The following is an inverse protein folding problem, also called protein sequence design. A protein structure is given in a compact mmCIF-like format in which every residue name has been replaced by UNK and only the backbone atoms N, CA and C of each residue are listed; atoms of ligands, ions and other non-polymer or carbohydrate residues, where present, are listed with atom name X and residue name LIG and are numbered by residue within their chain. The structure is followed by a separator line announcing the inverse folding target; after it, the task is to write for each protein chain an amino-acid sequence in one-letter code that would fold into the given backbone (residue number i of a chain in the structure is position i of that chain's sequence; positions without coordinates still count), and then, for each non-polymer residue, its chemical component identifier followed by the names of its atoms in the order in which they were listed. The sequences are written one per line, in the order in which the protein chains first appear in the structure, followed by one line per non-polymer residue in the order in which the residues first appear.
data_IF_862868412258
#
_entry.id   IF_862868412258
#
_cell.length_a   1.000
_cell.length_b   1.000
_cell.length_c   1.000
_cell.angle_alpha   90.00
_cell.angle_beta   90.00
_cell.angle_gamma   90.00
#
_symmetry.space_group_name_H-M   'P 1'
#
loop_
_entity.id
_entity.type
_entity.pdbx_description
1 polymer ?
#
# COMPACT_ATOMS: atom_id res chain seq x y z
N UNK A 1 -48.56 4.93 -7.79
CA UNK A 1 -47.31 6.14 -8.20
C UNK A 1 -46.05 5.27 -7.56
N UNK A 2 -45.62 4.80 -7.75
CA UNK A 2 -44.44 4.22 -7.73
C UNK A 2 -43.23 5.44 -8.34
N UNK A 3 -42.33 5.74 -7.52
CA UNK A 3 -41.66 7.10 -7.67
C UNK A 3 -40.57 5.98 -8.45
N UNK A 4 -40.45 6.65 -9.60
CA UNK A 4 -39.10 6.12 -10.58
C UNK A 4 -38.32 5.94 -10.08
N UNK A 5 -37.91 4.52 -9.05
CA UNK A 5 -36.43 4.28 -8.54
C UNK A 5 -35.87 4.22 -10.00
N UNK A 6 -35.19 5.10 -10.54
CA UNK A 6 -33.94 5.48 -11.70
C UNK A 6 -32.90 4.86 -10.69
N UNK A 7 -32.47 3.84 -10.54
CA UNK A 7 -31.42 3.09 -10.11
C UNK A 7 -30.31 3.64 -10.83
N UNK A 8 -29.20 3.88 -10.03
CA UNK A 8 -27.70 4.99 -10.63
C UNK A 8 -27.50 4.14 -11.81
N UNK A 9 -26.62 4.56 -12.60
CA UNK A 9 -25.87 3.82 -14.08
C UNK A 9 -25.19 2.82 -13.74
N UNK A 10 -25.09 1.70 -14.39
CA UNK A 10 -24.35 0.73 -14.25
C UNK A 10 -22.85 0.97 -13.78
N UNK A 11 -22.42 0.40 -12.45
CA UNK A 11 -20.94 0.95 -12.13
C UNK A 11 -20.13 -0.38 -11.20
N UNK A 12 -19.27 -0.10 -11.20
CA UNK A 12 -18.70 -0.86 -10.16
C UNK A 12 -17.33 -0.85 -9.72
N UNK A 13 -16.58 -1.04 -8.62
CA UNK A 13 -15.33 -0.51 -8.19
C UNK A 13 -14.71 -1.43 -7.45
N UNK A 14 -13.45 -0.81 -5.98
CA UNK A 14 -13.06 -1.24 -5.39
C UNK A 14 -13.03 0.15 -4.31
N UNK A 15 -13.80 -0.30 -2.73
CA UNK A 15 -13.73 1.15 -1.70
C UNK A 15 -13.07 0.32 -0.96
N UNK A 16 -12.41 1.13 -0.36
CA UNK A 16 -11.13 0.86 0.82
C UNK A 16 -11.20 1.76 1.82
N UNK A 17 -10.65 1.67 2.92
CA UNK A 17 -10.17 3.25 4.22
C UNK A 17 -9.06 3.52 3.53
N UNK A 18 -9.31 5.22 3.21
CA UNK A 18 -7.40 5.77 2.88
C UNK A 18 -6.78 5.50 4.48
N UNK A 19 -5.83 4.57 3.88
CA UNK A 19 -4.62 4.59 4.64
C UNK A 19 -2.99 4.57 4.00
N UNK A 20 -2.32 4.34 4.33
CA UNK A 20 -0.94 4.35 3.60
C UNK A 20 -0.61 3.14 2.94
N UNK A 21 -0.73 3.05 1.34
CA UNK A 21 -0.48 1.90 0.54
C UNK A 21 0.38 2.42 -0.65
N UNK A 22 1.06 1.61 -1.55
CA UNK A 22 1.65 2.25 -2.51
C UNK A 22 0.49 2.45 -4.02
N UNK A 23 0.25 3.52 -4.40
CA UNK A 23 -1.18 3.63 -5.23
C UNK A 23 -0.20 2.79 -6.61
N UNK A 24 1.12 2.67 -6.90
CA UNK A 24 1.94 2.17 -8.15
C UNK A 24 1.77 0.57 -8.14
N UNK A 25 2.17 0.10 -6.35
CA UNK A 25 1.78 -1.51 -6.67
C UNK A 25 0.52 -1.89 -6.13
N UNK A 26 -0.67 -1.09 -6.38
CA UNK A 26 -2.11 -1.40 -6.45
C UNK A 26 -2.39 -1.72 -8.01
N UNK A 27 -1.97 -0.26 -8.67
CA UNK A 27 -2.02 -0.28 -10.13
C UNK A 27 -1.20 -2.07 -10.59
N UNK A 28 -0.10 -1.87 -10.38
CA UNK A 28 0.45 -2.83 -10.75
C UNK A 28 -0.17 -4.59 -10.66
N UNK A 29 -0.49 -4.89 -9.57
CA UNK A 29 -1.36 -5.83 -9.01
C UNK A 29 -2.48 -5.88 -9.77
N UNK A 30 -3.19 -4.91 -10.09
CA UNK A 30 -4.62 -5.18 -10.55
C UNK A 30 -4.44 -5.48 -12.54
N UNK A 31 -3.20 -4.85 -12.72
CA UNK A 31 -2.45 -4.92 -14.04
C UNK A 31 -2.59 -6.38 -14.14
N UNK A 32 -1.56 -7.17 -13.19
CA UNK A 32 -1.67 -8.31 -13.46
C UNK A 32 -2.52 -9.39 -13.40
N UNK A 33 -3.70 -9.11 -12.34
CA UNK A 33 -4.85 -9.61 -12.30
C UNK A 33 -5.16 -9.66 -13.68
N UNK A 34 -5.51 -8.59 -14.59
CA UNK A 34 -5.83 -8.23 -15.60
C UNK A 34 -5.47 -9.34 -16.98
N UNK A 35 -4.20 -9.07 -17.22
CA UNK A 35 -3.20 -9.73 -17.87
C UNK A 35 -2.91 -11.06 -17.68
N UNK A 36 -3.45 -11.75 -16.66
CA UNK A 36 -3.79 -13.34 -16.22
C UNK A 36 -5.08 -13.80 -17.06
N UNK A 37 -5.73 -12.70 -17.26
CA UNK A 37 -6.83 -13.33 -18.00
C UNK A 37 -6.87 -12.92 -19.49
N UNK A 38 -5.53 -12.31 -19.57
CA UNK A 38 -5.64 -12.11 -21.32
C UNK A 38 -6.44 -10.79 -21.82
N UNK A 39 -6.62 -9.83 -21.00
CA UNK A 39 -7.36 -9.09 -20.92
C UNK A 39 -6.17 -7.95 -21.76
N UNK A 40 -6.65 -6.99 -22.90
CA UNK A 40 -6.26 -5.82 -23.47
C UNK A 40 -6.27 -4.55 -22.42
N UNK A 41 -5.26 -3.92 -22.03
CA UNK A 41 -5.42 -3.08 -20.87
C UNK A 41 -4.16 -2.15 -22.20
N UNK A 42 -4.46 -2.07 -22.59
CA UNK A 42 -3.16 -0.79 -23.75
C UNK A 42 -3.95 0.65 -23.62
N UNK A 43 -5.04 0.76 -22.92
CA UNK A 43 -5.80 2.26 -23.11
C UNK A 43 -6.17 1.89 -20.98
N UNK A 44 -5.93 1.01 -20.49
CA UNK A 44 -6.29 1.29 -18.81
C UNK A 44 -5.48 2.08 -18.40
N UNK A 45 -7.02 2.68 -17.01
CA UNK A 45 -6.03 3.32 -16.13
C UNK A 45 -6.50 2.83 -14.74
N UNK A 46 -6.10 3.10 -13.66
CA UNK A 46 -6.57 2.98 -12.54
C UNK A 46 -6.98 4.42 -12.20
N UNK A 47 -8.00 4.66 -11.64
CA UNK A 47 -8.41 5.93 -11.22
C UNK A 47 -8.55 5.94 -9.63
N UNK A 48 -8.04 6.90 -9.44
CA UNK A 48 -8.29 6.26 -7.60
C UNK A 48 -8.92 8.16 -6.72
N UNK A 49 -10.16 7.93 -6.41
CA UNK A 49 -10.73 9.42 -5.96
C UNK A 49 -10.97 9.07 -4.51
N UNK A 50 -11.09 9.85 -3.61
CA UNK A 50 -10.85 9.95 -2.00
C UNK A 50 -12.28 10.61 -1.85
N UNK A 51 -12.80 10.27 -0.97
CA UNK A 51 -14.62 10.85 -0.42
C UNK A 51 -14.37 12.14 0.35
N UNK A 52 -14.47 13.24 -0.20
CA UNK A 52 -14.68 14.68 0.38
C UNK A 52 -14.27 14.74 1.91
N UNK A 53 -15.03 14.04 2.50
CA UNK A 53 -15.51 14.02 3.85
C UNK A 53 -14.88 13.19 4.67
N UNK A 54 -15.19 11.68 3.85
CA UNK A 54 -14.78 10.26 4.89
C UNK A 54 -13.56 9.81 4.06
N UNK A 55 -12.76 9.44 5.83
CA UNK A 55 -11.15 8.65 4.94
C UNK A 55 -11.67 7.40 3.99
N UNK A 56 -12.46 7.77 2.98
CA UNK A 56 -12.38 6.31 1.57
C UNK A 56 -12.00 6.47 0.47
N UNK A 57 -11.49 5.18 -0.12
CA UNK A 57 -10.67 5.50 -1.39
C UNK A 57 -11.97 4.94 -2.18
N UNK A 58 -12.17 5.19 -3.42
CA UNK A 58 -12.70 4.63 -4.49
C UNK A 58 -11.87 4.04 -5.63
N UNK A 59 -11.25 2.97 -6.10
CA UNK A 59 -10.75 2.62 -7.16
C UNK A 59 -11.40 1.87 -7.92
N UNK A 60 -11.33 3.04 -9.46
CA UNK A 60 -11.90 2.34 -10.50
C UNK A 60 -11.15 1.84 -11.80
N UNK A 61 -10.95 1.02 -12.83
CA UNK A 61 -10.56 0.98 -13.62
C UNK A 61 -11.06 1.47 -14.98
N UNK A 62 -10.18 2.03 -15.85
CA UNK A 62 -11.19 3.20 -17.01
C UNK A 62 -10.22 2.89 -18.84
N UNK A 63 -10.97 2.70 -19.27
CA UNK A 63 -10.67 2.18 -20.34
C UNK A 63 -11.18 0.96 -21.29
N UNK A 64 -11.17 0.73 -22.35
CA UNK A 64 -11.87 -0.27 -23.22
C UNK A 64 -11.65 -1.89 -22.54
N UNK A 65 -10.86 -1.73 -21.85
CA UNK A 65 -11.14 -3.01 -20.93
C UNK A 65 -12.26 -3.63 -20.27
N UNK A 66 -12.95 -2.47 -19.76
CA UNK A 66 -14.37 -2.53 -18.88
C UNK A 66 -15.83 -2.57 -19.88
N UNK A 67 -15.34 -2.77 -21.31
CA UNK A 67 -16.72 -2.46 -22.15
C UNK A 67 -17.67 -1.64 -21.61
N UNK A 68 -19.01 -2.44 -22.00
CA UNK A 68 -20.10 -1.66 -21.97
C UNK A 68 -21.06 -1.62 -21.05
N UNK A 69 -20.27 -3.01 -20.04
CA UNK A 69 -21.56 -3.29 -18.62
C UNK A 69 -20.12 -3.35 -17.40
N UNK A 70 -19.89 -2.38 -17.24
CA UNK A 70 -19.04 -1.91 -15.60
C UNK A 70 -19.38 -2.59 -14.41
N UNK A 71 -20.62 -3.27 -14.22
CA UNK A 71 -20.96 -3.95 -13.51
C UNK A 71 -20.79 -5.62 -13.62
N UNK A 72 -21.01 -5.94 -14.74
CA UNK A 72 -20.62 -6.78 -15.38
C UNK A 72 -19.31 -7.18 -14.87
N UNK A 73 -18.26 -6.67 -15.59
CA UNK A 73 -16.49 -6.63 -15.03
C UNK A 73 -16.88 -7.18 -14.11
N UNK A 74 -16.72 -6.00 -13.07
CA UNK A 74 -16.30 -6.59 -11.73
C UNK A 74 -16.61 -7.24 -11.15
N UNK A 75 -18.33 -7.85 -11.33
CA UNK A 75 -18.52 -9.57 -10.80
C UNK A 75 -18.11 -10.45 -11.09
N UNK A 76 -17.62 -10.16 -12.36
CA UNK A 76 -16.33 -11.29 -12.99
C UNK A 76 -15.10 -11.41 -12.85
N UNK A 77 -14.56 -10.19 -12.46
CA UNK A 77 -13.54 -10.04 -11.78
C UNK A 77 -12.99 -9.87 -10.17
N UNK A 78 -13.83 -10.71 -9.79
CA UNK A 78 -13.94 -10.53 -8.08
C UNK A 78 -12.40 -11.11 -7.46
N UNK A 79 -11.46 -11.63 -8.09
CA UNK A 79 -10.31 -12.06 -7.99
C UNK A 79 -9.35 -10.75 -7.94
N UNK A 80 -9.83 -9.77 -8.82
CA UNK A 80 -9.12 -8.81 -8.76
C UNK A 80 -9.19 -8.05 -7.15
N UNK A 81 -9.99 -8.29 -6.57
CA UNK A 81 -10.49 -7.86 -5.20
C UNK A 81 -9.21 -8.18 -4.10
N UNK A 82 -9.19 -9.76 -4.26
CA UNK A 82 -8.47 -10.48 -3.44
C UNK A 82 -6.60 -10.37 -3.71
N UNK A 83 -6.75 -10.05 -4.92
CA UNK A 83 -5.50 -9.30 -5.48
C UNK A 83 -4.75 -7.98 -4.88
N UNK A 84 -6.00 -7.36 -4.92
CA UNK A 84 -5.67 -5.91 -4.66
C UNK A 84 -5.48 -5.69 -2.82
N UNK A 85 -6.15 -6.85 -2.18
CA UNK A 85 -6.58 -7.13 -0.84
C UNK A 85 -5.32 -7.73 -0.25
N UNK A 86 -4.01 -8.26 -1.35
CA UNK A 86 -2.78 -8.46 -0.36
C UNK A 86 -1.92 -6.92 -0.78
N UNK A 87 -1.66 -6.12 -1.20
CA UNK A 87 -0.75 -4.91 -1.04
C UNK A 87 -1.86 -3.89 -0.08
N UNK A 88 -3.25 -4.02 0.17
CA UNK A 88 -4.34 -2.99 0.32
C UNK A 88 -3.61 -3.38 2.25
N UNK A 89 -3.75 -2.47 2.92
CA UNK A 89 -3.36 -2.68 4.67
C UNK A 89 -4.80 -2.86 5.34
N UNK A 90 -5.97 -2.61 5.04
CA UNK A 90 -7.17 -3.11 5.43
C UNK A 90 -8.32 -3.64 4.58
N UNK A 91 -9.04 -3.83 5.36
CA UNK A 91 -10.52 -4.35 4.35
C UNK A 91 -10.34 -3.47 3.01
N UNK A 92 -10.76 -4.23 1.88
CA UNK A 92 -11.07 -3.98 0.69
C UNK A 92 -12.48 -4.53 0.46
N UNK A 93 -13.48 -3.63 -0.58
CA UNK A 93 -14.77 -4.12 -0.54
C UNK A 93 -14.65 -3.92 -2.42
N UNK A 94 -14.90 -4.97 -2.66
CA UNK A 94 -14.97 -5.22 -4.75
C UNK A 94 -16.60 -5.22 -4.69
N UNK A 95 -17.04 -3.68 -5.37
CA UNK A 95 -19.05 -4.10 -5.41
C UNK A 95 -18.61 -4.12 -7.08
N UNK A 96 -20.15 -4.40 -7.17
CA UNK A 96 -21.22 -4.03 -8.62
C UNK A 96 -22.40 -3.76 -8.48
N UNK A 97 -22.89 -2.72 -8.91
CA UNK A 97 -24.19 -1.87 -9.07
C UNK A 97 -24.49 -2.58 -10.35
N UNK A 98 -25.74 -3.10 -10.97
CA UNK A 98 -25.93 -3.40 -12.55
C UNK A 98 -27.42 -2.79 -11.99
N UNK A 99 -28.22 -1.29 -13.02
CA UNK A 99 -28.55 -0.74 -13.34
C UNK A 99 -30.15 -1.90 -14.06
N UNK A 100 -31.19 -0.99 -14.87
CA UNK A 100 -31.89 -1.44 -15.22
C UNK A 100 -31.38 -2.15 -16.93
N UNK A 101 -31.61 -3.32 -17.57
CA UNK A 101 -33.37 -3.82 -17.21
C UNK A 101 -33.12 -4.71 -16.42
N UNK A 102 -31.79 -5.59 -15.98
CA UNK A 102 -31.24 -6.79 -15.15
C UNK A 102 -31.28 -6.18 -13.72
N UNK A 103 -31.20 -5.42 -12.72
CA UNK A 103 -31.19 -4.74 -11.41
C UNK A 103 -30.84 -5.94 -10.53
N UNK A 104 -28.59 -5.52 -10.62
CA UNK A 104 -28.14 -6.63 -9.55
C UNK A 104 -27.12 -6.07 -8.78
N UNK A 105 -27.01 -6.45 -7.34
CA UNK A 105 -26.20 -5.59 -6.34
C UNK A 105 -25.37 -6.91 -5.70
N UNK A 106 -24.25 -6.62 -5.45
CA UNK A 106 -23.43 -7.50 -4.96
C UNK A 106 -21.76 -6.87 -4.47
N UNK A 107 -21.23 -7.72 -3.39
CA UNK A 107 -19.67 -6.91 -3.23
C UNK A 107 -19.37 -8.27 -2.78
N UNK A 108 -17.95 -7.84 -1.96
CA UNK A 108 -17.36 -9.05 -1.61
C UNK A 108 -16.34 -8.10 -1.02
N UNK A 109 -16.48 -8.59 0.49
CA UNK A 109 -14.74 -8.36 1.44
C UNK A 109 -13.84 -9.05 1.48
N UNK A 110 -12.60 -8.50 1.42
CA UNK A 110 -11.43 -8.81 0.86
C UNK A 110 -10.21 -8.45 2.20
N UNK A 111 -9.63 -9.13 2.30
CA UNK A 111 -8.17 -8.69 3.61
C UNK A 111 -6.97 -9.56 3.41
N UNK A 112 -5.96 -8.71 3.02
CA UNK A 112 -4.76 -9.69 2.69
C UNK A 112 -5.19 -11.50 1.91
N UNK A 113 -5.76 -10.94 0.65
CA UNK A 113 -5.58 -12.15 -0.03
C UNK A 113 -7.10 -12.84 0.27
N UNK A 114 -8.06 -12.73 0.75
CA UNK A 114 -8.74 -13.79 1.46
C UNK A 114 -9.87 -12.96 1.40
N UNK A 115 -11.29 -13.68 1.04
CA UNK A 115 -12.48 -13.95 1.24
C UNK A 115 -12.93 -13.50 2.82
N UNK A 116 -13.43 -12.21 3.29
CA UNK A 116 -14.03 -12.51 4.13
C UNK A 116 -15.63 -12.94 4.05
N UNK A 117 -16.34 -12.01 3.51
CA UNK A 117 -17.53 -12.15 2.76
C UNK A 117 -18.15 -11.54 1.57
N UNK A 118 -19.22 -12.47 1.40
CA UNK A 118 -19.74 -11.76 0.09
C UNK A 118 -21.54 -11.93 0.26
N UNK A 119 -22.27 -10.94 -0.82
CA UNK A 119 -23.34 -11.07 -0.59
C UNK A 119 -23.56 -10.00 -2.38
N UNK A 120 -24.56 -11.35 -2.81
CA UNK A 120 -24.66 -10.72 -4.35
C UNK A 120 -26.42 -11.08 -4.09
N UNK A 121 -27.17 -10.11 -5.01
CA UNK A 121 -28.62 -10.09 -4.70
C UNK A 121 -29.27 -9.71 -6.14
N UNK A 122 -30.10 -10.53 -6.79
CA UNK A 122 -30.90 -10.14 -8.31
C UNK A 122 -32.35 -9.37 -7.09
N UNK A 123 -33.42 -9.27 -7.83
CA UNK A 123 -34.84 -8.74 -7.58
C UNK A 123 -35.35 -9.93 -6.67
N UNK A 124 -35.61 -11.01 -7.04
CA UNK A 124 -36.41 -12.26 -6.87
C UNK A 124 -35.80 -12.52 -5.38
N UNK A 125 -34.18 -12.15 -5.29
CA UNK A 125 -33.82 -13.09 -4.03
C UNK A 125 -33.80 -11.89 -2.66
N UNK A 126 -34.98 -10.51 -3.19
CA UNK A 126 -34.97 -9.67 -1.85
C UNK A 126 -36.65 -9.99 -1.29
N UNK A 127 -36.56 -9.41 -0.27
CA UNK A 127 -37.92 -9.80 0.25
C UNK A 127 -39.27 -9.20 -0.62
N UNK A 128 -40.31 -9.45 -0.22
CA UNK A 128 -41.75 -8.81 -0.85
C UNK A 128 -41.76 -7.70 -0.92
N UNK A 129 -41.24 -7.08 0.03
CA UNK A 129 -41.38 -5.77 0.63
C UNK A 129 -40.17 -4.83 0.41
N UNK A 130 -39.05 -5.36 -0.01
CA UNK A 130 -38.24 -4.92 -0.40
C UNK A 130 -37.83 -3.48 -0.74
N UNK A 131 -37.05 -2.16 -0.38
CA UNK A 131 -36.94 -1.23 -0.85
C UNK A 131 -35.83 -0.95 -0.77
N UNK A 132 -34.96 0.81 -1.52
CA UNK A 132 -33.72 0.84 -2.19
C UNK A 132 -33.03 0.22 -1.34
N UNK A 133 -33.26 0.63 0.58
CA UNK A 133 -32.10 0.10 0.85
C UNK A 133 -31.87 -1.27 1.35
N UNK A 134 -32.60 -2.12 1.16
CA UNK A 134 -32.67 -3.40 1.29
C UNK A 134 -31.59 -4.28 -0.01
N UNK A 135 -30.56 -3.72 -0.72
CA UNK A 135 -30.29 -4.05 -1.66
C UNK A 135 -28.60 -3.79 -1.12
N UNK A 136 -27.98 -5.14 -1.53
CA UNK A 136 -26.51 -5.67 -0.56
C UNK A 136 -25.50 -4.26 -0.86
N UNK A 137 -25.46 -3.62 -1.88
CA UNK A 137 -24.50 -2.34 -1.40
C UNK A 137 -24.72 -1.39 -1.18
N UNK A 138 -26.52 -1.16 -0.96
CA UNK A 138 -26.80 0.05 -0.06
C UNK A 138 -26.90 -0.29 1.40
N UNK A 139 -27.12 -1.34 1.87
CA UNK A 139 -26.70 -2.13 3.46
C UNK A 139 -25.47 -1.70 3.45
N UNK A 140 -24.29 -1.70 2.73
CA UNK A 140 -22.93 -1.72 2.65
C UNK A 140 -22.76 -0.13 2.99
N UNK A 141 -23.15 0.17 2.06
CA UNK A 141 -22.92 2.19 2.37
C UNK A 141 -23.50 2.52 3.57
N UNK A 142 -24.52 1.97 3.97
CA UNK A 142 -24.56 2.59 5.50
C UNK A 142 -23.67 2.22 6.69
N UNK A 143 -23.00 1.15 6.38
CA UNK A 143 -22.02 1.25 7.42
C UNK A 143 -21.25 2.02 6.99
N UNK A 144 -20.43 2.03 5.76
CA UNK A 144 -19.14 3.07 5.26
C UNK A 144 -19.79 4.66 5.55
N UNK A 145 -21.06 4.91 6.08
CA UNK A 145 -21.52 5.77 6.42
C UNK A 145 -20.96 6.87 5.31
N UNK A 146 -21.99 6.57 3.75
CA UNK A 146 -21.78 6.99 2.08
C UNK A 146 -23.14 7.26 1.66
N UNK A 147 -23.47 7.65 0.94
CA UNK A 147 -25.04 8.17 0.57
C UNK A 147 -24.78 7.09 -1.04
N UNK A 148 -25.30 6.36 -1.63
CA UNK A 148 -25.57 5.96 -2.90
C UNK A 148 -25.42 6.53 -4.07
N UNK A 149 -25.55 7.78 -4.20
CA UNK A 149 -25.32 9.10 -5.27
C UNK A 149 -23.84 9.36 -5.28
N UNK A 150 -23.10 9.22 -4.35
CA UNK A 150 -21.71 9.54 -4.03
C UNK A 150 -20.74 8.57 -4.40
N UNK A 151 -21.12 7.09 -4.27
CA UNK A 151 -19.85 6.24 -4.81
C UNK A 151 -20.79 5.99 -6.33
N UNK A 152 -22.15 6.33 -6.46
CA UNK A 152 -22.33 6.63 -8.34
C UNK A 152 -21.67 7.42 -9.12
N UNK A 153 -21.63 8.55 -8.54
CA UNK A 153 -20.67 10.03 -8.98
C UNK A 153 -19.45 9.42 -9.17
N UNK A 154 -18.99 9.05 -8.15
CA UNK A 154 -17.26 8.26 -8.05
C UNK A 154 -16.91 9.45 -7.50
N UNK A 155 -17.33 9.72 -6.19
CA UNK A 155 -17.40 10.87 -4.67
C UNK A 155 -16.49 12.09 -5.91
N UNK A 156 -17.53 12.73 -6.74
CA UNK A 156 -17.22 13.98 -7.10
C UNK A 156 -16.79 15.36 -6.42
N UNK A 157 -15.53 15.95 -6.42
CA UNK A 157 -15.44 16.47 -6.06
C UNK A 157 -13.87 16.82 -4.82
N UNK A 158 -14.12 15.01 -4.89
CA UNK A 158 -12.83 14.49 -4.26
C UNK A 158 -11.13 14.30 -4.80
N UNK A 159 -10.43 14.60 -4.26
CA UNK A 159 -8.74 14.57 -4.49
C UNK A 159 -8.88 12.89 -5.53
N UNK A 160 -8.40 13.11 -6.45
CA UNK A 160 -7.94 12.28 -7.53
C UNK A 160 -6.56 12.23 -8.14
N UNK A 161 -6.67 10.75 -8.13
CA UNK A 161 -4.88 10.50 -9.41
C UNK A 161 -5.38 9.48 -10.47
N UNK A 162 -4.83 9.53 -11.03
CA UNK A 162 -4.45 8.59 -12.14
C UNK A 162 -3.65 7.87 -12.42
N UNK A 163 -3.41 6.63 -12.77
CA UNK A 163 -2.43 5.80 -12.92
C UNK A 163 -2.71 4.93 -14.62
N UNK A 164 -1.48 4.64 -15.01
CA UNK A 164 -1.24 3.76 -16.24
C UNK A 164 -1.50 2.20 -15.56
N UNK A 165 -2.16 1.64 -16.23
CA UNK A 165 -1.82 0.03 -16.29
C UNK A 165 -0.86 -0.76 -16.50
N UNK A 166 -0.11 -0.20 -17.69
CA UNK A 166 0.89 -0.84 -18.44
C UNK A 166 2.06 -0.41 -17.56
N UNK A 167 2.32 1.16 -17.43
CA UNK A 167 3.47 1.37 -16.78
C UNK A 167 2.94 2.34 -15.72
N UNK A 168 2.74 1.60 -14.46
CA UNK A 168 2.48 2.52 -13.63
C UNK A 168 3.43 3.04 -12.64
N UNK A 169 3.98 4.27 -12.97
CA UNK A 169 4.90 4.73 -12.86
C UNK A 169 4.18 6.29 -11.75
N UNK A 170 4.76 6.60 -10.91
CA UNK A 170 4.91 7.62 -10.06
C UNK A 170 5.44 7.85 -8.69
N UNK A 171 5.42 8.67 -8.33
CA UNK A 171 6.02 8.77 -6.95
C UNK A 171 5.16 8.23 -5.86
N UNK A 172 5.06 7.67 -5.37
CA UNK A 172 3.70 6.81 -4.75
C UNK A 172 3.36 8.04 -3.06
N UNK A 173 4.39 8.67 -2.58
CA UNK A 173 4.30 9.69 -1.81
C UNK A 173 3.40 10.91 -2.22
N UNK A 174 3.66 11.36 -3.53
CA UNK A 174 3.42 12.52 -3.96
C UNK A 174 1.73 11.76 -4.83
N UNK A 175 1.44 11.03 -4.84
CA UNK A 175 -0.12 10.36 -5.06
C UNK A 175 -0.82 10.34 -3.79
N UNK A 176 0.03 9.76 -2.84
CA UNK A 176 -1.18 9.66 -1.61
C UNK A 176 -1.35 11.34 -0.87
N UNK A 177 -0.44 11.95 -1.46
CA UNK A 177 -0.60 13.55 -0.73
C UNK A 177 -1.70 13.95 -1.19
N UNK A 178 -1.58 14.08 -2.59
CA UNK A 178 -2.47 14.18 -4.11
C UNK A 178 -3.86 13.92 -3.10
N UNK A 179 -4.09 12.44 -2.98
CA UNK A 179 -5.31 11.84 -2.30
C UNK A 179 -5.71 12.57 -0.53
N UNK A 180 -4.85 12.86 0.13
CA UNK A 180 -5.06 13.29 1.41
C UNK A 180 -5.33 14.53 1.18
N UNK A 181 -5.29 14.97 0.21
CA UNK A 181 -5.84 16.80 -0.50
C UNK A 181 -4.62 17.75 0.03
N UNK A 182 -3.09 17.43 -0.03
CA UNK A 182 -2.42 18.27 -0.14
C UNK A 182 -1.77 17.95 -1.36
N UNK A 183 -1.74 19.38 -2.18
CA UNK A 183 -0.72 19.71 -3.39
C UNK A 183 0.83 19.61 -3.31
N UNK A 184 1.06 18.69 -3.84
CA UNK A 184 2.37 18.46 -4.37
C UNK A 184 2.79 19.78 -4.02
N UNK A 185 3.70 20.02 -2.93
CA UNK A 185 4.78 21.37 -2.85
C UNK A 185 5.34 21.82 -4.03
N UNK A 186 4.95 22.60 -4.98
CA UNK A 186 5.24 23.15 -6.62
C UNK A 186 7.44 23.48 -5.98
N UNK A 187 7.87 22.62 -6.75
CA UNK A 187 9.34 22.77 -6.30
C UNK A 187 10.03 24.13 -6.90
N UNK A 188 10.58 24.72 -5.73
CA UNK A 188 11.21 26.06 -6.00
C UNK A 188 11.86 26.00 -7.15
N UNK A 189 11.38 26.74 -8.29
CA UNK A 189 12.48 26.49 -9.39
C UNK A 189 14.04 26.90 -9.53
N UNK A 190 14.97 26.04 -9.53
CA UNK A 190 16.24 25.78 -10.22
C UNK A 190 16.34 26.98 -11.41
N UNK A 191 16.64 27.97 -10.69
CA UNK A 191 16.91 29.04 -12.05
C UNK A 191 18.29 29.26 -12.13
N UNK A 192 18.47 28.27 -13.18
CA UNK A 192 19.84 28.39 -13.59
C UNK A 192 19.97 29.86 -14.76
N UNK A 193 21.23 30.30 -13.62
CA UNK A 193 21.75 31.32 -14.18
C UNK A 193 22.73 31.45 -15.23
N UNK A 194 21.73 32.75 -15.75
CA UNK A 194 21.96 33.05 -17.28
C UNK A 194 23.06 34.47 -16.93
N UNK A 195 23.88 34.02 -17.48
CA UNK A 195 24.88 34.99 -18.09
C UNK A 195 24.93 35.39 -19.25
N UNK A 196 24.80 36.61 -19.59
CA UNK A 196 24.80 37.56 -20.47
C UNK A 196 26.04 37.62 -21.60
N UNK A 197 25.97 37.63 -22.67
CA UNK A 197 26.65 39.29 -23.54
C UNK A 197 26.33 38.92 -25.17
N UNK A 198 25.23 40.13 -25.67
CA UNK A 198 25.48 40.52 -26.70
C UNK A 198 25.47 40.00 -28.21
N UNK A 199 24.46 40.56 -29.19
CA UNK A 199 24.31 40.42 -30.35
C UNK A 199 25.49 40.90 -31.72
N UNK A 200 25.08 41.04 -32.94
CA UNK A 200 23.85 41.17 -33.19
C UNK A 200 23.90 40.49 -35.06
N UNK A 201 22.40 40.88 -35.47
CA UNK A 201 22.53 40.66 -36.94
C UNK A 201 21.13 39.98 -37.88
N UNK A 202 20.95 40.33 -38.98
CA UNK A 202 19.54 39.60 -39.04
C UNK A 202 19.75 39.10 -40.41
N UNK A 203 18.50 39.15 -41.69
CA UNK A 203 17.93 37.34 -41.47
C UNK A 203 18.28 37.24 -43.05
N UNK A 204 18.24 35.84 -43.25
CA UNK A 204 17.80 35.12 -44.81
C UNK A 204 17.70 33.63 -44.80
N UNK A 205 16.63 33.31 -45.72
CA UNK A 205 16.64 31.94 -46.43
C UNK A 205 16.33 30.41 -45.73
N UNK A 206 14.92 30.62 -46.14
CA UNK A 206 14.38 28.84 -46.18
C UNK A 206 14.52 28.52 -47.70
N UNK A 207 14.93 27.53 -47.97
CA UNK A 207 14.03 26.68 -48.19
C UNK A 207 14.28 25.03 -47.84
N UNK A 208 13.56 24.17 -47.25
CA UNK A 208 13.60 22.84 -46.87
C UNK A 208 14.35 21.92 -48.44
N UNK A 209 14.96 21.14 -47.82
CA UNK A 209 14.77 19.38 -48.47
C UNK A 209 15.25 18.42 -47.15
N UNK A 210 14.59 17.88 -47.09
CA UNK A 210 14.69 16.74 -45.89
C UNK A 210 15.54 15.53 -46.18
N UNK A 211 16.24 15.27 -44.57
CA UNK A 211 17.00 14.32 -44.45
C UNK A 211 16.07 13.43 -43.24
N UNK A 212 15.41 12.48 -43.93
CA UNK A 212 14.51 11.23 -42.42
C UNK A 212 15.49 10.86 -41.91
N UNK A 213 14.79 10.82 -40.64
CA UNK A 213 15.74 10.25 -39.42
C UNK A 213 16.15 8.66 -39.07
N UNK A 214 17.15 8.53 -38.89
CA UNK A 214 17.49 7.39 -38.86
C UNK A 214 16.59 6.57 -38.11
N UNK A 215 16.54 5.01 -38.71
CA UNK A 215 15.64 4.16 -37.72
C UNK A 215 16.14 3.61 -36.71
N UNK A 216 15.75 4.04 -35.37
CA UNK A 216 16.07 3.46 -34.45
C UNK A 216 15.73 2.05 -34.44
N UNK A 217 16.96 1.41 -34.12
CA UNK A 217 16.12 -0.34 -34.11
C UNK A 217 15.23 -0.58 -33.20
N UNK A 218 14.43 -1.06 -33.86
CA UNK A 218 13.26 -1.28 -32.54
C UNK A 218 13.41 -2.63 -31.94
N UNK A 219 13.78 -1.88 -30.23
CA UNK A 219 13.85 -3.29 -29.82
C UNK A 219 12.67 -4.13 -29.99
N UNK A 220 12.51 -5.68 -29.78
CA UNK A 220 11.58 -6.59 -30.08
C UNK A 220 10.97 -6.52 -28.88
N UNK A 221 9.68 -6.72 -29.05
CA UNK A 221 8.74 -6.99 -27.65
C UNK A 221 9.34 -8.40 -27.03
N UNK A 222 10.32 -9.38 -27.31
CA UNK A 222 10.64 -10.36 -26.63
C UNK A 222 12.03 -10.02 -26.15
N UNK A 223 12.69 -9.12 -26.70
CA UNK A 223 13.88 -8.62 -26.32
C UNK A 223 13.57 -7.54 -24.91
N UNK A 224 12.66 -6.93 -24.89
CA UNK A 224 12.07 -6.52 -23.98
C UNK A 224 11.72 -7.08 -22.61
N UNK A 225 11.07 -8.55 -22.85
CA UNK A 225 10.22 -9.07 -22.09
C UNK A 225 11.51 -9.82 -21.25
N UNK A 226 12.46 -10.13 -21.94
CA UNK A 226 13.80 -11.06 -21.64
C UNK A 226 14.21 -10.13 -20.77
N UNK A 227 14.26 -9.03 -21.07
CA UNK A 227 15.14 -8.09 -20.03
C UNK A 227 14.43 -7.91 -18.98
N UNK A 228 13.42 -7.11 -18.50
CA UNK A 228 12.32 -7.79 -17.45
C UNK A 228 12.68 -8.67 -16.70
N UNK A 229 12.31 -10.02 -17.17
CA UNK A 229 12.57 -10.67 -16.38
C UNK A 229 13.50 -11.28 -16.12
N UNK A 230 14.85 -10.81 -16.75
CA UNK A 230 16.40 -10.86 -15.82
C UNK A 230 16.05 -9.86 -14.62
N UNK A 231 15.72 -8.09 -15.23
CA UNK A 231 16.02 -7.11 -14.15
C UNK A 231 14.78 -7.72 -12.89
N UNK A 232 13.87 -8.54 -13.03
CA UNK A 232 13.08 -8.64 -12.05
C UNK A 232 13.32 -10.37 -10.99
N UNK A 233 14.19 -10.82 -12.02
CA UNK A 233 15.33 -12.14 -11.31
C UNK A 233 16.03 -11.88 -10.61
N UNK A 234 16.76 -10.59 -11.05
CA UNK A 234 18.45 -9.85 -10.33
C UNK A 234 17.76 -9.03 -9.19
N UNK A 235 16.69 -8.78 -9.18
CA UNK A 235 16.08 -7.96 -8.19
C UNK A 235 15.56 -9.03 -6.93
N UNK A 236 15.19 -10.15 -7.29
CA UNK A 236 14.84 -11.18 -6.72
C UNK A 236 15.92 -11.82 -5.76
N UNK A 237 17.37 -12.33 -6.66
CA UNK A 237 18.45 -12.41 -6.26
C UNK A 237 19.08 -11.34 -5.39
N UNK A 238 19.17 -10.38 -5.43
CA UNK A 238 19.60 -9.69 -4.80
C UNK A 238 18.93 -9.20 -3.19
N UNK A 239 17.54 -9.31 -3.33
CA UNK A 239 16.80 -9.40 -2.42
C UNK A 239 16.93 -11.16 -0.85
N UNK A 240 17.21 -11.59 -1.84
CA UNK A 240 17.48 -13.12 -1.49
C UNK A 240 18.82 -12.97 -0.89
N UNK A 241 19.65 -12.71 -1.47
CA UNK A 241 21.19 -12.25 -0.77
C UNK A 241 20.97 -11.13 0.26
N UNK A 242 20.26 -10.27 0.11
CA UNK A 242 20.03 -9.37 1.42
C UNK A 242 20.08 -10.18 2.65
N UNK A 243 18.77 -10.86 1.90
CA UNK A 243 18.00 -11.76 3.59
C UNK A 243 19.23 -12.61 4.11
N UNK A 244 19.89 -13.09 3.64
CA UNK A 244 20.61 -14.67 3.47
C UNK A 244 21.87 -13.54 4.46
N UNK A 245 22.60 -12.54 3.91
CA UNK A 245 23.56 -12.07 4.67
C UNK A 245 23.07 -11.36 6.02
N UNK A 246 21.93 -10.60 5.84
CA UNK A 246 21.39 -10.73 7.22
C UNK A 246 21.14 -11.69 8.44
N UNK A 247 21.06 -12.84 7.74
CA UNK A 247 20.91 -14.11 8.81
C UNK A 247 21.86 -14.60 8.86
N UNK A 248 23.31 -14.04 8.37
CA UNK A 248 24.52 -14.65 8.78
C UNK A 248 24.87 -13.89 10.20
N UNK A 249 24.76 -12.87 10.57
CA UNK A 249 25.01 -12.29 11.27
C UNK A 249 23.73 -11.31 12.31
N UNK A 250 23.30 -12.17 12.71
CA UNK A 250 21.91 -11.85 13.34
C UNK A 250 21.96 -11.70 15.37
N UNK A 251 22.46 -10.48 15.50
CA UNK A 251 22.74 -10.61 17.28
C UNK A 251 21.33 -10.45 17.69
N UNK A 252 21.49 -11.21 19.07
CA UNK A 252 19.95 -11.43 19.58
C UNK A 252 20.06 -11.53 21.00
N UNK A 253 18.79 -10.90 21.65
CA UNK A 253 18.99 -11.43 23.43
C UNK A 253 17.84 -12.47 23.69
N UNK A 254 18.43 -13.20 24.58
CA UNK A 254 17.05 -14.00 24.98
C UNK A 254 17.23 -13.59 26.61
N UNK A 255 15.94 -13.57 26.65
CA UNK A 255 14.89 -13.34 27.73
C UNK A 255 13.60 -14.07 28.62
N UNK A 256 12.92 -13.87 29.22
CA UNK A 256 12.03 -14.20 30.08
C UNK A 256 10.88 -15.14 28.79
N UNK A 257 10.58 -13.98 28.26
CA UNK A 257 9.56 -13.83 27.23
C UNK A 257 9.51 -14.37 25.70
N UNK A 258 11.28 -14.82 25.73
CA UNK A 258 12.04 -15.44 24.34
C UNK A 258 12.96 -14.86 23.64
N UNK A 259 13.41 -14.75 22.37
CA UNK A 259 14.24 -13.85 21.89
C UNK A 259 13.69 -12.89 20.85
N UNK A 260 15.13 -11.91 21.22
CA UNK A 260 14.45 -10.86 20.58
C UNK A 260 15.91 -10.55 19.35
N UNK A 261 15.82 -10.71 18.04
CA UNK A 261 16.70 -10.54 17.06
C UNK A 261 17.18 -9.31 16.63
N UNK A 262 18.23 -9.11 16.26
CA UNK A 262 18.22 -7.79 15.87
C UNK A 262 19.20 -7.60 14.03
N UNK A 263 18.22 -8.00 13.33
CA UNK A 263 18.81 -7.97 11.90
C UNK A 263 19.59 -6.51 11.03
N UNK A 264 20.82 -6.99 11.27
CA UNK A 264 21.60 -5.72 11.22
C UNK A 264 21.42 -5.79 9.28
N UNK A 265 21.49 -4.24 9.12
CA UNK A 265 21.14 -4.25 7.46
C UNK A 265 19.47 -4.07 6.88
N UNK A 266 18.53 -4.97 7.90
CA UNK A 266 17.35 -4.82 7.36
C UNK A 266 16.71 -3.24 8.02
N UNK A 267 15.63 -2.70 7.51
CA UNK A 267 14.95 -1.52 7.68
C UNK A 267 13.59 -1.74 7.92
N UNK A 268 12.89 -0.92 8.99
CA UNK A 268 11.86 -1.64 8.93
C UNK A 268 10.51 -1.73 7.80
N UNK A 269 10.93 -0.82 6.68
CA UNK A 269 10.34 -1.38 5.28
C UNK A 269 10.97 -2.76 4.51
N UNK A 270 11.60 -3.64 5.23
CA UNK A 270 12.09 -4.81 4.80
C UNK A 270 11.15 -6.05 5.34
N UNK A 271 9.54 -5.86 5.56
CA UNK A 271 8.93 -6.48 6.28
C UNK A 271 8.33 -7.98 5.84
N UNK A 272 9.20 -8.33 4.44
CA UNK A 272 9.18 -9.64 4.22
C UNK A 272 10.20 -10.24 4.65
N UNK A 273 11.23 -9.51 5.41
CA UNK A 273 12.51 -10.32 6.24
C UNK A 273 12.40 -10.19 7.85
N UNK A 274 11.71 -9.09 8.08
CA UNK A 274 11.71 -9.04 9.30
C UNK A 274 10.26 -9.99 10.06
N UNK A 275 9.38 -10.08 9.50
CA UNK A 275 7.95 -10.99 9.73
C UNK A 275 8.68 -12.37 9.96
N UNK A 276 9.49 -13.04 9.55
CA UNK A 276 10.34 -14.39 9.82
C UNK A 276 10.63 -14.20 11.31
N UNK A 277 10.89 -13.58 12.23
CA UNK A 277 11.03 -13.21 13.30
C UNK A 277 9.80 -12.57 14.34
N UNK A 278 8.81 -12.33 14.00
CA UNK A 278 7.88 -12.00 14.43
C UNK A 278 6.42 -13.11 14.88
N UNK A 279 7.17 -14.22 15.53
CA UNK A 279 6.66 -15.31 16.32
C UNK A 279 6.04 -14.78 17.59
N UNK A 280 5.08 -15.27 18.06
CA UNK A 280 4.10 -15.25 19.02
C UNK A 280 4.27 -16.18 19.97
N UNK A 281 4.76 -17.34 19.19
CA UNK A 281 4.32 -19.00 19.88
C UNK A 281 5.34 -19.32 18.97
N UNK A 282 6.57 -20.24 19.58
CA UNK A 282 7.60 -20.81 18.80
C UNK A 282 6.62 -22.23 19.08
N UNK A 283 6.48 -23.03 17.69
CA UNK A 283 6.49 -24.59 17.75
C UNK A 283 7.18 -25.17 16.91
N UNK A 284 7.75 -25.79 16.93
CA UNK A 284 8.97 -26.80 16.13
C UNK A 284 10.29 -25.61 15.78
N UNK A 285 10.56 -25.53 14.48
CA UNK A 285 11.93 -25.41 13.80
C UNK A 285 11.98 -23.87 14.25
N UNK A 286 12.95 -23.16 14.68
CA UNK A 286 13.88 -22.13 14.66
C UNK A 286 13.51 -21.18 13.37
N UNK A 287 13.22 -19.68 13.45
CA UNK A 287 13.73 -19.07 12.46
C UNK A 287 15.35 -19.19 11.69
N UNK A 288 15.37 -19.06 10.24
CA UNK A 288 16.88 -19.14 9.88
C UNK A 288 17.82 -17.84 10.33
N UNK A 289 18.84 -18.70 10.96
CA UNK A 289 20.08 -17.17 11.72
C UNK A 289 19.61 -17.49 13.11
N UNK A 290 18.78 -17.92 13.42
CA UNK A 290 19.01 -18.33 15.25
C UNK A 290 19.40 -19.46 15.50
N UNK A 291 20.79 -19.67 16.27
CA UNK A 291 20.81 -20.79 16.77
C UNK A 291 19.75 -22.20 17.41
N UNK A 292 20.14 -23.24 16.31
CA UNK A 292 19.19 -24.55 17.14
C UNK A 292 19.60 -24.78 18.15
N UNK A 293 20.44 -24.92 18.83
CA UNK A 293 20.42 -25.31 20.29
C UNK A 293 19.73 -24.13 20.77
N UNK A 294 19.18 -23.02 20.86
CA UNK A 294 17.88 -22.68 21.68
C UNK A 294 16.64 -23.32 21.77
N UNK A 295 16.85 -23.82 20.45
CA UNK A 295 15.14 -24.41 19.85
C UNK A 295 14.53 -25.02 21.32
N UNK A 296 14.96 -25.55 22.09
CA UNK A 296 14.73 -25.99 23.31
C UNK A 296 14.30 -25.64 24.40
N UNK A 297 14.94 -24.31 24.74
CA UNK A 297 14.49 -22.90 25.41
C UNK A 297 13.47 -21.84 24.69
N UNK A 298 13.46 -22.27 23.52
CA UNK A 298 12.32 -20.91 22.77
C UNK A 298 11.03 -21.40 22.30
N UNK A 299 10.30 -22.96 22.89
CA UNK A 299 9.24 -23.79 22.28
C UNK A 299 8.18 -23.17 23.69
N UNK A 300 7.20 -22.57 23.18
CA UNK A 300 6.10 -21.92 23.62
C UNK A 300 6.70 -20.26 24.32
N UNK A 301 7.55 -19.72 23.45
CA UNK A 301 8.32 -18.55 23.81
C UNK A 301 8.44 -17.63 22.10
N UNK A 302 8.40 -16.63 22.66
CA UNK A 302 8.27 -15.29 21.25
C UNK A 302 9.87 -15.28 20.59
N UNK A 303 9.70 -15.09 19.53
CA UNK A 303 10.65 -14.32 18.38
C UNK A 303 10.24 -13.34 18.14
N UNK A 304 11.06 -12.11 18.94
CA UNK A 304 10.30 -10.56 18.14
C UNK A 304 11.94 -9.71 18.06
N UNK A 305 11.81 -8.66 17.19
CA UNK A 305 12.73 -8.44 16.50
C UNK A 305 12.63 -6.49 17.06
N UNK A 306 14.24 -5.94 16.88
CA UNK A 306 14.46 -4.78 16.72
C UNK A 306 15.28 -4.64 15.78
N UNK A 307 14.90 -2.85 15.66
CA UNK A 307 16.12 -2.67 13.90
C UNK A 307 15.81 -1.18 14.25
N UNK A 308 16.88 -0.57 13.45
CA UNK A 308 16.98 1.18 13.30
C UNK A 308 16.11 1.83 12.57
N UNK A 309 15.22 2.51 13.13
CA UNK A 309 14.75 3.99 12.39
C UNK A 309 14.81 4.86 11.62
N UNK A 310 15.10 5.15 10.87
CA UNK A 310 15.66 6.26 9.98
C UNK A 310 14.75 7.13 10.08
N UNK A 311 13.24 7.01 9.49
CA UNK A 311 11.98 8.11 9.07
C UNK A 311 10.84 7.77 10.54
N UNK A 312 10.44 8.58 10.80
CA UNK A 312 9.31 8.64 11.59
C UNK A 312 8.17 8.26 10.82
N UNK A 313 7.81 8.58 9.64
CA UNK A 313 7.00 8.46 8.81
C UNK A 313 6.85 6.62 8.41
N UNK A 314 7.56 6.43 8.72
CA UNK A 314 7.35 4.31 8.44
C UNK A 314 6.21 3.73 9.68
N UNK A 315 6.30 4.47 10.34
CA UNK A 315 5.24 4.20 12.11
C UNK A 315 4.19 5.31 12.10
N UNK A 316 3.16 4.58 12.42
CA UNK A 316 2.16 5.29 12.77
C UNK A 316 1.69 5.60 14.27
N UNK A 317 1.09 6.39 14.75
CA UNK A 317 0.41 6.57 15.67
C UNK A 317 -1.30 6.38 15.61
N UNK A 318 -2.12 6.40 16.61
CA UNK A 318 -3.52 6.17 16.68
C UNK A 318 -4.22 6.60 15.68
N UNK A 319 -3.70 8.08 15.20
CA UNK A 319 -4.39 8.79 14.80
C UNK A 319 -3.69 9.42 12.78
N UNK A 320 -2.69 8.31 13.09
CA UNK A 320 -2.31 8.60 11.80
C UNK A 320 -0.65 7.88 11.74
N UNK A 321 0.20 8.60 10.98
CA UNK A 321 1.92 8.78 10.45
C UNK A 321 2.45 9.45 11.56
N UNK A 322 2.99 9.20 12.34
CA UNK A 322 3.93 9.68 13.09
C UNK A 322 5.07 10.74 12.75
N UNK A 323 4.35 11.70 13.65
CA UNK A 323 5.69 13.12 13.26
C UNK A 323 6.26 13.11 14.45
N UNK A 324 7.02 14.14 14.33
CA UNK A 324 8.32 14.54 15.59
C UNK A 324 7.54 14.96 16.68
N UNK A 325 6.43 15.74 16.22
CA UNK A 325 5.65 16.83 17.26
C UNK A 325 4.59 15.72 17.88
N UNK A 326 4.30 14.79 17.73
CA UNK A 326 2.71 13.74 18.09
C UNK A 326 4.04 13.07 18.91
N UNK A 327 4.87 12.68 18.55
CA UNK A 327 5.96 11.59 19.06
C UNK A 327 6.59 12.40 20.27
N UNK A 328 7.00 13.79 20.19
CA UNK A 328 7.28 14.32 21.45
C UNK A 328 6.59 14.81 22.50
N UNK A 329 4.89 14.56 22.25
CA UNK A 329 3.90 15.11 22.90
C UNK A 329 3.40 13.17 23.72
N UNK A 330 3.29 12.61 22.98
CA UNK A 330 2.79 11.17 22.85
C UNK A 330 3.30 9.94 24.08
N UNK A 331 4.72 10.28 23.36
CA UNK A 331 5.61 9.04 24.10
C UNK A 331 6.44 9.51 25.41
N UNK A 332 6.37 8.25 26.22
CA UNK A 332 6.81 8.42 27.74
C UNK A 332 8.36 8.63 27.96
N UNK A 333 9.18 8.94 29.19
CA UNK A 333 10.26 8.88 29.37
C UNK A 333 10.45 7.34 29.92
N UNK A 334 11.52 6.90 29.88
CA UNK A 334 11.52 5.25 30.43
C UNK A 334 13.55 5.14 30.40
N UNK A 335 13.70 4.48 31.47
CA UNK A 335 15.22 4.08 32.13
C UNK A 335 15.20 3.33 31.21
N UNK A 336 15.92 3.18 30.17
CA UNK A 336 16.56 1.68 29.58
C UNK A 336 17.91 1.28 29.78
N UNK A 337 18.11 0.34 30.69
CA UNK A 337 20.08 0.15 31.02
C UNK A 337 20.53 1.60 31.49
N UNK A 338 19.92 2.63 32.20
CA UNK A 338 20.70 3.13 32.89
C UNK A 338 20.47 4.41 31.54
N UNK A 339 20.16 4.40 30.92
CA UNK A 339 19.90 5.84 30.09
C UNK A 339 18.40 5.87 29.85
N UNK A 340 18.20 7.26 29.58
CA UNK A 340 16.86 8.17 29.38
C UNK A 340 16.73 7.83 28.36
N UNK A 341 15.20 7.09 27.55
CA UNK A 341 15.25 7.24 26.38
C UNK A 341 13.16 7.77 26.35
N UNK A 342 12.83 7.97 25.55
CA UNK A 342 11.30 8.28 24.85
C UNK A 342 10.64 6.95 24.80
N UNK A 343 9.54 6.44 24.80
CA UNK A 343 9.25 5.22 24.50
C UNK A 343 7.63 5.46 24.04
N UNK A 344 6.99 5.29 22.87
CA UNK A 344 5.68 5.62 22.22
C UNK A 344 5.32 4.11 21.63
N UNK A 345 3.86 3.70 22.04
CA UNK A 345 3.07 2.30 21.03
C UNK A 345 3.21 3.53 19.72
N UNK A 346 3.77 2.50 18.53
CA UNK A 346 3.43 2.43 17.60
C UNK A 346 3.12 1.53 16.73
N UNK A 347 2.15 1.70 15.17
CA UNK A 347 2.03 0.52 14.36
C UNK A 347 2.95 0.36 13.38
N UNK A 348 3.28 -0.84 12.94
CA UNK A 348 4.57 -0.74 12.30
C UNK A 348 4.08 -1.43 10.87
N UNK A 349 3.90 -0.88 9.88
CA UNK A 349 3.15 -1.19 8.47
C UNK A 349 3.35 -2.87 8.39
N UNK A 350 2.68 -3.59 8.49
CA UNK A 350 2.60 -5.55 8.30
C UNK A 350 3.17 -6.09 9.49
N UNK A 351 3.83 -5.36 10.39
CA UNK A 351 4.84 -5.67 11.11
C UNK A 351 3.77 -5.67 12.45
N UNK A 352 2.98 -4.97 12.97
CA UNK A 352 1.94 -4.95 13.52
C UNK A 352 2.25 -3.54 15.04
N UNK A 353 1.68 -3.97 15.92
CA UNK A 353 2.26 -3.14 17.18
C UNK A 353 3.38 -2.88 17.55
N UNK A 354 4.25 -2.51 18.38
CA UNK A 354 5.19 -2.07 18.58
C UNK A 354 6.09 -1.24 19.70
N UNK A 355 6.82 -0.92 19.77
CA UNK A 355 7.61 -0.25 20.78
C UNK A 355 8.78 0.82 19.62
N UNK A 356 8.23 1.95 19.61
CA UNK A 356 9.32 2.92 18.95
C UNK A 356 10.03 3.70 19.91
N UNK A 357 11.30 3.56 20.56
CA UNK A 357 12.15 4.03 21.16
C UNK A 357 13.28 5.24 20.89
N UNK A 358 13.61 6.26 21.15
CA UNK A 358 14.34 7.41 20.78
C UNK A 358 15.35 8.04 22.00
N UNK A 359 15.96 7.83 21.37
CA UNK A 359 17.53 8.43 22.15
C UNK A 359 18.34 9.80 21.17
N UNK A 360 17.48 10.92 21.15
CA UNK A 360 18.19 11.70 20.19
C UNK A 360 17.57 11.90 19.22
N UNK A 361 19.01 11.74 17.92
CA UNK A 361 18.19 11.50 16.62
C UNK A 361 18.19 10.17 16.49
N UNK A 362 18.55 9.11 16.85
CA UNK A 362 18.76 7.35 16.84
C UNK A 362 17.70 7.27 17.72
N UNK A 363 16.57 6.02 16.60
CA UNK A 363 15.22 5.60 16.90
C UNK A 363 15.47 4.12 16.71
N UNK A 364 15.01 3.37 17.63
CA UNK A 364 14.98 1.84 17.03
C UNK A 364 13.36 1.27 17.77
N UNK A 365 12.78 0.96 16.00
CA UNK A 365 11.43 -0.01 16.01
C UNK A 365 11.83 -1.44 17.06
N UNK A 366 10.62 -1.73 18.21
CA UNK A 366 10.97 -3.16 18.65
C UNK A 366 9.10 -3.42 19.10
N UNK A 367 9.57 -5.29 18.29
CA UNK A 367 8.04 -5.83 18.02
C UNK A 367 7.39 -6.19 18.98
N UNK A 368 7.85 -5.66 20.02
CA UNK A 368 7.41 -5.59 21.71
C UNK A 368 6.40 -4.14 21.90
N UNK A 369 5.26 -4.00 22.53
CA UNK A 369 4.28 -2.89 23.12
C UNK A 369 5.23 -2.77 24.56
N UNK A 370 5.68 -1.10 24.69
CA UNK A 370 6.05 -0.85 26.12
C UNK A 370 5.50 -1.32 27.46
N UNK A 371 4.39 -2.42 27.44
CA UNK A 371 3.75 -2.95 28.84
C UNK A 371 4.78 -4.05 28.46
N UNK A 372 5.47 -4.52 27.67
CA UNK A 372 6.39 -6.02 27.80
C UNK A 372 7.94 -5.70 28.38
N UNK A 373 8.13 -6.56 28.98
CA UNK A 373 9.78 -6.26 29.03
C UNK A 373 10.32 -6.01 27.23
N UNK A 374 11.70 -5.02 27.46
CA UNK A 374 12.06 -4.71 26.51
C UNK A 374 13.67 -5.25 26.34
N UNK A 375 13.86 -5.32 25.55
CA UNK A 375 15.84 -6.05 25.21
C UNK A 375 16.82 -4.56 25.68
N UNK A 376 16.96 -4.06 26.76
CA UNK A 376 17.37 -2.93 26.96
C UNK A 376 18.70 -2.94 26.67
N UNK A 377 20.06 -4.01 26.72
CA UNK A 377 21.52 -3.78 26.02
C UNK A 377 20.93 -3.79 24.55
N UNK A 378 20.05 -4.40 23.87
CA UNK A 378 20.47 -4.30 22.34
C UNK A 378 19.36 -3.09 21.73
N UNK A 379 18.61 -2.68 22.44
CA UNK A 379 18.17 -1.15 22.10
C UNK A 379 19.06 -0.08 22.19
N UNK A 380 19.74 -0.60 23.54
CA UNK A 380 21.20 1.09 23.15
C UNK A 380 21.81 0.77 22.14
N UNK A 381 22.72 -0.73 22.10
CA UNK A 381 23.39 -0.75 21.10
C UNK A 381 23.34 -0.60 19.71
N UNK A 382 21.81 -0.56 19.23
CA UNK A 382 20.93 -0.08 18.20
C UNK A 382 21.03 1.54 18.12
N UNK A 383 20.42 2.03 19.34
CA UNK A 383 20.57 3.56 19.45
C UNK A 383 21.79 4.28 19.56
N UNK A 384 23.06 3.56 19.34
CA UNK A 384 24.57 3.97 19.65
C UNK A 384 24.59 4.59 20.85
N UNK A 385 26.06 5.10 20.97
CA UNK A 385 26.32 5.92 21.69
C UNK A 385 25.99 7.78 20.90
N UNK A 386 25.09 7.78 21.94
CA UNK A 386 24.35 9.62 21.57
C UNK A 386 25.04 10.49 21.63
#
# INVERSE_FOLDING_TARGET
MLDDIRMPSSHGGLVFPLDMFRPTMLAAALAEGLIAHARNILDAKLELVRHPEVQLVLARITGSVIGDDPAGFWRENVELGVIASQVLPRQLFLYWVAGEPNPRQGFVVTQRGQVLGAQDATPDQLPPDATAADWPVAQLLKQLQVEPDELASGFAGGPRVELSLIEPEGDDRSLLMTLVGQQPEDGQGDEGDAGDDAGPDAPASSPQAGAAPAATKRVSVEDDKKRRAAEHKAELDARAAKADSIRADLPYVVDDLGIVVAPKGAELADSDILRAYLIPNVEGELPAGIDRDLRAQLQGKRVDFAVGVEFLSEMFAVDGPLTKALFEQASQPRMLGGAEVRVLEVLGPRLGRGSYIRRGRAGVFVSRVPELALPDALILELLGDA
#
